data_IF_797437090318
#
_entry.id   IF_797437090318
#
_cell.length_a   1.000
_cell.length_b   1.000
_cell.length_c   1.000
_cell.angle_alpha   90.00
_cell.angle_beta   90.00
_cell.angle_gamma   90.00
#
_symmetry.space_group_name_H-M   'P 1'
#
loop_
_entity.id
_entity.type
_entity.pdbx_description
1 polymer ?
#
# COMPACT_ATOMS: atom_id res chain seq x y z
N UNK A 1 20.38 31.29 25.01
CA UNK A 1 20.12 29.21 24.74
C UNK A 1 18.32 29.04 24.86
N UNK A 2 17.62 30.36 25.54
CA UNK A 2 15.68 29.31 25.10
C UNK A 2 15.68 29.47 23.52
N UNK A 3 16.08 30.28 23.17
CA UNK A 3 15.45 30.44 21.43
C UNK A 3 15.72 29.72 20.67
N UNK A 4 17.02 28.81 20.24
CA UNK A 4 17.42 27.85 19.57
C UNK A 4 16.75 26.24 19.88
N UNK A 5 16.06 26.17 21.41
CA UNK A 5 15.49 24.93 21.47
C UNK A 5 13.74 24.60 21.48
N UNK A 6 13.45 26.35 21.02
CA UNK A 6 12.12 26.34 20.65
C UNK A 6 12.11 26.15 19.25
N UNK A 7 12.80 26.48 18.46
CA UNK A 7 13.46 27.00 17.05
C UNK A 7 13.32 25.27 16.08
N UNK A 8 14.21 24.52 16.80
CA UNK A 8 14.29 23.07 16.70
C UNK A 8 13.53 22.42 17.42
N UNK A 9 12.39 22.30 18.11
CA UNK A 9 11.66 21.68 18.07
C UNK A 9 10.29 21.98 17.34
N UNK A 10 9.98 23.31 16.91
CA UNK A 10 8.99 23.55 15.82
C UNK A 10 9.91 23.25 14.62
N UNK A 11 10.90 23.10 13.93
CA UNK A 11 11.32 22.55 12.84
C UNK A 11 10.94 21.24 12.71
N UNK A 12 11.52 20.11 14.08
CA UNK A 12 10.78 18.56 14.23
C UNK A 12 9.68 18.53 14.05
N UNK A 13 8.39 19.31 14.81
CA UNK A 13 7.13 19.01 15.02
C UNK A 13 6.54 19.26 13.27
N UNK A 14 7.61 20.27 12.68
CA UNK A 14 6.77 20.47 10.65
C UNK A 14 7.27 19.79 10.30
N UNK A 15 8.46 18.19 10.12
CA UNK A 15 8.79 17.26 9.40
C UNK A 15 8.11 16.57 9.69
N UNK A 16 7.70 16.24 10.92
CA UNK A 16 6.95 15.03 11.40
C UNK A 16 5.51 14.80 10.99
N UNK A 17 5.26 16.23 10.77
CA UNK A 17 3.53 16.53 10.20
C UNK A 17 3.60 16.14 8.65
N UNK A 18 4.97 16.78 7.75
CA UNK A 18 4.71 16.64 6.56
C UNK A 18 5.28 15.23 6.00
N UNK A 19 5.65 14.25 6.92
CA UNK A 19 6.17 12.57 7.10
C UNK A 19 4.65 11.93 6.94
N UNK A 20 3.66 12.49 7.86
CA UNK A 20 2.81 11.71 8.38
C UNK A 20 2.07 11.97 7.11
N UNK A 21 1.35 13.73 6.72
CA UNK A 21 0.83 14.04 5.89
C UNK A 21 0.83 13.39 4.25
N UNK A 22 2.41 12.93 4.03
CA UNK A 22 2.17 12.29 2.12
C UNK A 22 1.90 10.99 3.32
N UNK A 23 2.49 10.09 4.01
CA UNK A 23 1.99 8.19 4.12
C UNK A 23 0.58 8.94 4.39
N UNK A 24 -0.16 9.90 5.10
CA UNK A 24 -1.66 9.34 5.18
C UNK A 24 -2.17 9.32 3.59
N UNK A 25 -2.18 10.14 3.05
CA UNK A 25 -2.31 10.07 1.13
C UNK A 25 -2.47 8.56 0.61
N UNK A 26 -1.58 7.43 0.96
CA UNK A 26 -1.30 6.34 0.45
C UNK A 26 -2.68 4.96 1.10
N UNK A 27 -3.03 4.47 0.25
CA UNK A 27 -4.33 3.79 0.25
C UNK A 27 -4.68 2.53 -0.38
N UNK A 28 -5.03 1.50 -0.31
CA UNK A 28 -5.28 0.16 -1.24
C UNK A 28 -6.39 -0.74 -0.96
N UNK A 29 -7.00 -0.86 -2.16
CA UNK A 29 -8.03 -1.98 -1.62
C UNK A 29 -8.61 -2.62 -2.80
N UNK A 30 -9.11 -4.23 -2.35
CA UNK A 30 -9.15 -4.83 -3.21
C UNK A 30 -10.44 -4.52 -4.52
N UNK A 31 -10.00 -5.00 -5.81
CA UNK A 31 -11.50 -4.29 -6.60
C UNK A 31 -11.34 -5.80 -7.74
N UNK A 32 -12.39 -6.15 -8.46
CA UNK A 32 -12.79 -7.21 -9.18
C UNK A 32 -12.83 -6.30 -11.15
N UNK A 33 -12.83 -6.94 -11.70
CA UNK A 33 -12.95 -6.28 -12.87
C UNK A 33 -13.93 -7.70 -13.82
N UNK A 34 -14.55 -7.66 -14.52
CA UNK A 34 -15.34 -8.45 -15.48
C UNK A 34 -14.88 -7.46 -16.94
N UNK A 35 -14.33 -9.07 -17.50
CA UNK A 35 -14.00 -8.91 -18.74
C UNK A 35 -14.43 -10.33 -19.40
N UNK A 36 -15.14 -10.00 -20.80
CA UNK A 36 -15.73 -10.42 -21.84
C UNK A 36 -14.60 -11.85 -22.22
N UNK A 37 -13.63 -11.82 -22.29
CA UNK A 37 -12.28 -12.52 -22.84
C UNK A 37 -11.69 -13.06 -21.52
N UNK A 38 -11.52 -12.52 -20.64
CA UNK A 38 -10.42 -12.50 -19.28
C UNK A 38 -11.53 -13.19 -18.17
N UNK A 39 -12.57 -13.01 -18.64
CA UNK A 39 -13.77 -13.31 -17.49
C UNK A 39 -13.38 -12.93 -16.39
N UNK A 40 -13.76 -13.21 -14.57
CA UNK A 40 -13.74 -12.58 -13.38
C UNK A 40 -11.97 -12.00 -13.16
N UNK A 41 -11.53 -11.02 -13.11
CA UNK A 41 -10.25 -10.78 -12.49
C UNK A 41 -10.20 -10.00 -11.23
N UNK A 42 -9.20 -10.59 -10.42
CA UNK A 42 -9.32 -9.76 -9.26
C UNK A 42 -7.88 -9.24 -9.29
N UNK A 43 -7.91 -8.15 -8.40
CA UNK A 43 -6.53 -6.93 -8.16
C UNK A 43 -6.99 -6.11 -6.82
N UNK A 44 -5.86 -5.61 -6.62
CA UNK A 44 -5.48 -4.13 -5.65
C UNK A 44 -5.46 -2.92 -6.54
N UNK A 45 -6.35 -2.02 -6.36
CA UNK A 45 -6.36 -0.63 -6.53
C UNK A 45 -5.33 0.04 -5.41
N UNK A 46 -4.11 0.52 -5.43
CA UNK A 46 -3.41 1.54 -4.63
C UNK A 46 -3.66 2.64 -5.21
N UNK A 47 -3.60 3.67 -4.21
CA UNK A 47 -4.05 5.21 -4.93
C UNK A 47 -2.79 6.21 -3.77
N UNK A 48 -2.11 6.60 -4.52
CA UNK A 48 -1.55 7.20 -3.60
C UNK A 48 -2.17 9.35 -3.85
N UNK A 49 -2.49 9.69 -3.39
CA UNK A 49 -3.06 10.95 -3.09
C UNK A 49 -1.72 12.19 -2.81
N UNK A 50 -0.49 11.84 -2.22
CA UNK A 50 0.60 12.79 -2.01
C UNK A 50 1.36 13.24 -3.65
N UNK A 51 1.96 14.42 -2.96
CA UNK A 51 2.61 14.99 -4.20
C UNK A 51 3.76 14.66 -4.77
N UNK A 52 4.19 13.54 -4.41
CA UNK A 52 5.47 12.72 -4.14
C UNK A 52 5.43 11.31 -4.44
N UNK A 53 6.16 10.52 -4.98
CA UNK A 53 6.17 8.98 -5.42
C UNK A 53 6.53 8.31 -4.17
N UNK A 54 6.33 7.02 -3.49
CA UNK A 54 6.47 6.31 -2.51
C UNK A 54 7.36 5.12 -3.03
N UNK A 55 7.99 4.49 -2.45
CA UNK A 55 8.92 3.58 -2.85
C UNK A 55 8.73 2.13 -1.77
N UNK A 56 9.28 0.82 -2.31
CA UNK A 56 9.21 -0.31 -1.81
C UNK A 56 7.76 -0.70 -0.97
N UNK A 57 7.65 -0.44 -1.85
CA UNK A 57 5.67 -1.03 -1.72
C UNK A 57 5.70 -2.49 -1.40
N UNK A 58 4.66 -2.53 -1.01
CA UNK A 58 4.50 -4.30 -0.28
C UNK A 58 3.16 -4.45 0.28
N UNK A 59 2.71 -4.83 -0.66
CA UNK A 59 1.09 -4.73 -0.50
C UNK A 59 0.62 -6.73 -0.14
N UNK A 60 0.30 -6.92 1.08
CA UNK A 60 -0.74 -7.61 1.55
C UNK A 60 -1.70 -8.12 1.55
N UNK A 61 -2.16 -9.22 0.97
CA UNK A 61 -4.15 -8.90 0.49
C UNK A 61 -4.27 -10.36 0.83
N UNK A 62 -5.88 -10.49 1.13
CA UNK A 62 -6.79 -11.90 1.40
C UNK A 62 -7.44 -12.29 0.30
N UNK A 63 -7.73 -13.31 0.13
CA UNK A 63 -9.27 -13.76 -0.58
C UNK A 63 -9.99 -14.78 -0.50
N UNK A 64 -11.14 -14.91 -0.56
CA UNK A 64 -11.99 -16.56 -0.65
C UNK A 64 -12.46 -16.28 -2.29
N UNK A 65 -12.65 -17.63 -2.44
CA UNK A 65 -12.81 -18.22 -4.10
C UNK A 65 -14.90 -18.21 -4.38
N UNK A 66 -14.82 -18.66 -3.17
CA UNK A 66 -16.62 -18.75 -3.28
C UNK A 66 -17.00 -17.72 -1.52
N UNK A 67 -18.21 -17.33 -1.53
CA UNK A 67 -18.69 -16.80 -0.63
C UNK A 67 -18.60 -17.42 1.07
N UNK A 68 -18.30 -19.24 0.41
CA UNK A 68 -18.56 -19.98 1.50
C UNK A 68 -17.20 -20.61 2.17
N UNK A 69 -16.38 -20.18 1.46
CA UNK A 69 -14.83 -20.44 1.20
C UNK A 69 -13.99 -19.98 2.38
N UNK A 70 -12.97 -20.01 2.99
CA UNK A 70 -12.14 -19.64 3.61
C UNK A 70 -11.14 -18.28 2.74
N UNK A 71 -10.67 -17.04 3.74
CA UNK A 71 -10.31 -16.55 2.77
C UNK A 71 -8.84 -16.86 3.09
N UNK A 72 -7.74 -16.74 2.11
CA UNK A 72 -6.46 -17.16 1.60
C UNK A 72 -5.95 -16.06 1.68
N UNK A 73 -4.30 -16.35 2.09
CA UNK A 73 -3.35 -15.10 2.17
C UNK A 73 -3.04 -15.18 0.13
N UNK A 74 -3.22 -13.74 -0.52
CA UNK A 74 -2.66 -13.68 -1.67
C UNK A 74 -0.56 -14.02 -1.71
N UNK A 75 0.14 -14.42 -2.55
CA UNK A 75 1.25 -13.74 -3.04
C UNK A 75 1.22 -11.72 -2.46
N UNK A 76 2.25 -11.45 -2.26
CA UNK A 76 2.18 -9.96 -1.91
C UNK A 76 2.60 -9.61 -3.08
N UNK A 77 1.93 -8.26 -3.36
CA UNK A 77 2.19 -7.34 -4.60
C UNK A 77 3.68 -6.44 -4.26
N UNK A 78 4.80 -6.28 -5.17
CA UNK A 78 5.73 -5.68 -4.63
C UNK A 78 5.74 -4.35 -6.16
N UNK A 79 5.63 -3.18 -5.47
CA UNK A 79 6.49 -2.29 -6.27
C UNK A 79 7.09 -1.63 -5.85
N UNK A 80 8.49 -1.18 -6.78
CA UNK A 80 9.73 -0.13 -6.56
C UNK A 80 9.25 1.11 -6.37
N UNK A 81 8.11 1.29 -7.35
CA UNK A 81 7.80 2.63 -6.79
C UNK A 81 6.38 2.64 -7.27
N UNK A 82 5.51 4.02 -6.03
CA UNK A 82 4.83 3.98 -6.68
C UNK A 82 4.17 5.38 -6.72
N UNK A 83 4.38 6.13 -8.20
CA UNK A 83 3.62 7.28 -8.12
C UNK A 83 2.12 7.73 -7.69
N UNK A 84 1.89 9.56 -7.57
CA UNK A 84 0.93 10.39 -7.59
C UNK A 84 -0.05 9.62 -8.45
N UNK A 85 -1.40 9.51 -7.84
CA UNK A 85 -2.35 9.23 -8.58
C UNK A 85 -2.80 7.50 -8.50
N UNK A 86 -3.79 6.91 -9.03
CA UNK A 86 -4.33 5.74 -9.15
C UNK A 86 -4.44 4.66 -10.24
N UNK A 87 -3.74 3.30 -9.43
CA UNK A 87 -3.11 2.59 -9.65
C UNK A 87 -3.95 1.29 -9.41
N UNK A 88 -3.97 -0.10 -10.43
CA UNK A 88 -4.68 -1.34 -10.19
C UNK A 88 -3.36 -2.35 -10.79
N UNK A 89 -3.38 -3.08 -9.58
CA UNK A 89 -2.51 -4.44 -9.88
C UNK A 89 -3.21 -5.60 -10.38
N UNK A 90 -3.59 -6.30 -11.21
CA UNK A 90 -4.03 -7.40 -11.83
C UNK A 90 -3.66 -8.91 -10.97
N UNK A 91 -4.07 -9.93 -10.68
CA UNK A 91 -3.72 -11.10 -10.71
C UNK A 91 -2.88 -11.79 -11.80
N UNK A 92 -1.39 -12.01 -11.82
CA UNK A 92 -1.32 -12.97 -13.68
C UNK A 92 -0.77 -14.51 -12.83
N UNK A 93 -1.57 -15.32 -13.77
CA UNK A 93 -1.31 -16.00 -13.50
C UNK A 93 -0.08 -17.06 -13.87
N UNK A 94 0.89 -16.49 -14.24
CA UNK A 94 2.43 -16.81 -14.28
C UNK A 94 3.32 -16.30 -12.90
N UNK A 95 3.36 -15.08 -13.38
CA UNK A 95 4.33 -14.08 -12.52
C UNK A 95 3.67 -13.34 -10.88
N UNK A 96 2.34 -14.69 -10.68
CA UNK A 96 1.65 -13.23 -9.63
C UNK A 96 0.99 -12.39 -9.70
N UNK A 97 1.35 -11.66 -10.63
CA UNK A 97 0.81 -9.80 -10.57
C UNK A 97 1.35 -9.11 -11.77
N UNK A 98 0.38 -8.75 -12.26
CA UNK A 98 0.63 -7.82 -13.27
C UNK A 98 1.34 -6.91 -13.42
N UNK A 99 1.63 -6.46 -14.32
CA UNK A 99 1.96 -4.40 -14.36
C UNK A 99 0.92 -4.14 -13.86
N UNK A 100 1.39 -2.77 -12.91
CA UNK A 100 0.19 -1.55 -12.25
C UNK A 100 -0.07 -0.59 -13.38
N UNK A 101 -1.27 -0.43 -13.94
CA UNK A 101 -1.97 -0.39 -14.84
C UNK A 101 -2.58 1.84 -14.13
N UNK A 102 -2.55 2.46 -14.63
CA UNK A 102 -3.65 3.42 -14.25
C UNK A 102 -5.04 3.42 -14.50
N UNK A 103 -5.43 3.55 -13.43
CA UNK A 103 -6.94 3.17 -12.81
C UNK A 103 -7.96 3.91 -14.39
N UNK A 104 -7.27 5.23 -14.83
CA UNK A 104 -8.00 5.89 -15.74
C UNK A 104 -8.44 5.14 -17.23
N UNK A 105 -6.96 4.19 -17.70
CA UNK A 105 -6.93 3.59 -18.38
C UNK A 105 -7.45 2.33 -18.85
N UNK A 106 -7.57 1.94 -17.68
CA UNK A 106 -9.13 0.60 -17.27
C UNK A 106 -10.48 1.22 -17.48
N UNK A 107 -11.00 -0.37 -17.80
CA UNK A 107 -12.11 0.14 -18.78
C UNK A 107 -13.24 -0.26 -17.06
N UNK A 108 -14.48 0.86 -17.13
CA UNK A 108 -15.75 0.87 -16.52
C UNK A 108 -16.01 0.04 -15.30
N UNK A 109 -15.49 -1.23 -16.22
CA UNK A 109 -16.04 -2.54 -15.38
C UNK A 109 -15.20 -2.99 -14.10
N UNK A 110 -13.84 -2.57 -13.55
CA UNK A 110 -12.90 -2.62 -12.67
C UNK A 110 -14.04 -1.30 -11.28
N UNK A 111 -13.87 -2.42 -10.32
CA UNK A 111 -15.10 -2.15 -9.42
C UNK A 111 -14.53 -2.14 -8.01
N UNK A 112 -14.35 -1.06 -6.77
CA UNK A 112 -14.03 -1.51 -5.44
C UNK A 112 -14.72 -3.06 -4.91
N UNK A 113 -14.29 -3.64 -4.23
CA UNK A 113 -14.83 -4.33 -3.50
C UNK A 113 -14.94 -4.22 -1.94
N UNK A 114 -16.41 -3.56 -1.72
CA UNK A 114 -16.80 -3.22 -0.65
C UNK A 114 -17.78 -4.06 0.16
N UNK A 115 -18.03 -5.39 0.10
CA UNK A 115 -19.32 -5.62 0.86
C UNK A 115 -18.54 -7.25 0.83
N UNK A 116 -17.58 -7.85 0.71
CA UNK A 116 -17.24 -9.19 0.80
C UNK A 116 -15.56 -8.74 1.85
N UNK A 117 -16.09 -9.17 3.20
CA UNK A 117 -15.21 -9.24 4.57
C UNK A 117 -13.89 -10.19 4.33
N UNK A 118 -14.09 -10.91 3.16
CA UNK A 118 -12.90 -12.01 3.05
C UNK A 118 -11.75 -11.24 1.95
N UNK A 119 -12.09 -10.40 1.21
CA UNK A 119 -11.44 -9.94 0.73
C UNK A 119 -10.90 -8.21 0.60
N UNK A 120 -9.44 -8.61 1.37
CA UNK A 120 -9.36 -7.57 2.15
C UNK A 120 -7.43 -7.36 1.60
N UNK A 121 -7.06 -5.65 2.27
CA UNK A 121 -6.10 -5.59 1.81
C UNK A 121 -5.44 -5.68 3.44
N UNK A 122 -4.62 -6.28 3.66
CA UNK A 122 -3.96 -6.74 5.30
C UNK A 122 -3.27 -5.64 5.85
N UNK A 123 -2.23 -5.33 5.10
CA UNK A 123 -1.55 -4.60 4.84
C UNK A 123 -0.79 -4.00 3.57
N UNK A 124 -0.43 -2.13 3.71
CA UNK A 124 0.32 -1.80 2.48
C UNK A 124 1.20 -1.24 3.25
N UNK A 125 2.46 -1.61 2.94
CA UNK A 125 4.03 -1.07 3.34
C UNK A 125 4.26 -0.09 2.61
N UNK A 126 5.74 0.84 2.60
CA UNK A 126 5.81 1.33 2.29
C UNK A 126 7.19 2.73 2.56
N UNK A 127 8.18 3.41 1.63
CA UNK A 127 8.86 4.45 2.05
C UNK A 127 8.83 5.03 1.68
N UNK A 128 8.49 6.53 2.45
CA UNK A 128 7.56 7.83 1.41
C UNK A 128 9.27 8.59 1.00
N UNK A 129 8.81 10.05 0.70
CA UNK A 129 9.77 10.62 0.05
C UNK A 129 10.89 11.32 0.49
N UNK A 130 10.40 11.10 2.58
CA UNK A 130 12.01 11.24 3.31
C UNK A 130 12.53 10.34 3.60
N UNK A 131 12.25 9.01 3.03
CA UNK A 131 13.11 7.69 3.25
C UNK A 131 12.35 7.09 4.65
N UNK A 132 11.34 7.77 5.43
CA UNK A 132 10.38 6.81 6.27
C UNK A 132 9.85 5.75 5.96
N UNK A 133 9.76 4.72 7.06
CA UNK A 133 9.24 3.32 6.61
C UNK A 133 7.59 3.45 7.11
N UNK A 134 6.55 3.15 6.76
CA UNK A 134 5.45 3.11 6.91
C UNK A 134 4.62 1.51 6.50
N UNK A 135 3.63 1.64 7.45
CA UNK A 135 2.26 0.28 7.60
C UNK A 135 1.50 1.02 7.57
N UNK A 136 0.42 1.00 7.18
CA UNK A 136 -1.05 0.71 6.87
C UNK A 136 -1.74 -0.85 7.28
N UNK A 137 -2.13 -0.68 8.19
CA UNK A 137 -2.89 -2.42 8.36
C UNK A 137 -3.54 -1.95 9.29
N UNK A 138 -4.71 -2.72 8.78
CA UNK A 138 -6.60 -2.89 9.18
C UNK A 138 -6.99 -1.03 9.13
N UNK A 139 -6.31 -0.23 8.39
CA UNK A 139 -7.00 1.26 8.36
C UNK A 139 -5.53 2.11 9.44
N UNK A 140 -5.27 1.31 10.04
CA UNK A 140 -4.09 2.07 10.93
C UNK A 140 -2.50 2.94 10.28
N UNK A 141 -2.58 3.85 10.33
CA UNK A 141 -0.96 4.32 10.03
C UNK A 141 -0.36 3.98 11.22
N UNK A 142 1.20 3.36 10.84
CA UNK A 142 1.92 3.59 11.97
C UNK A 142 3.88 3.57 10.84
N UNK A 143 4.31 4.44 11.68
CA UNK A 143 6.25 4.58 11.14
C UNK A 143 6.27 3.04 11.88
N UNK A 144 7.54 2.56 10.68
CA UNK A 144 7.97 1.39 11.19
C UNK A 144 9.53 2.07 11.65
N UNK A 145 9.76 1.93 12.81
CA UNK A 145 11.21 2.47 13.20
C UNK A 145 11.83 1.41 13.08
N UNK A 146 13.44 1.94 12.91
CA UNK A 146 13.74 0.94 12.40
C UNK A 146 14.44 0.36 13.73
N UNK A 147 14.16 -0.66 14.63
CA UNK A 147 14.55 -1.34 15.29
C UNK A 147 14.26 -3.21 15.14
N UNK A 148 15.77 -3.55 14.50
CA UNK A 148 16.61 -4.12 14.96
C UNK A 148 17.49 -4.57 14.04
N UNK A 149 18.82 -3.98 14.05
CA UNK A 149 20.33 -4.52 12.94
C UNK A 149 20.04 -5.78 14.05
N UNK A 150 20.76 -6.70 13.14
CA UNK A 150 21.23 -8.67 13.67
C UNK A 150 21.79 -8.53 14.85
N UNK A 151 21.14 -9.56 15.32
CA UNK A 151 21.37 -10.16 16.77
C UNK A 151 23.00 -10.61 16.68
N UNK A 152 23.69 -10.41 17.38
CA UNK A 152 25.18 -10.83 17.24
C UNK A 152 24.93 -11.76 17.58
N UNK A 153 26.11 -12.58 16.43
CA UNK A 153 26.39 -13.98 16.89
C UNK A 153 27.43 -14.12 17.74
N UNK A 154 26.86 -14.90 18.87
CA UNK A 154 27.86 -14.88 20.08
C UNK A 154 28.41 -16.05 19.48
N UNK A 155 29.77 -16.15 19.65
CA UNK A 155 30.58 -17.02 19.73
C UNK A 155 30.57 -18.38 20.49
#
# INVERSE_FOLDING_TARGET
MKLFKIETSRDRASEERAEMEQASGIAGWCVFAQDREKGHQKGIQLHNSSDAPVYDVVVESTYAATAKGEAQPLQPIRLSVLPPGDYVVFEHPEYHCAYAEERAALPASVRPVSKNPKWVVGSVAFTDAHGVKWIRRGGALRRLDQATGPAASGA
#
